data_IF_762139184584
#
_entry.id   IF_762139184584
#
_cell.length_a   1.000
_cell.length_b   1.000
_cell.length_c   1.000
_cell.angle_alpha   90.00
_cell.angle_beta   90.00
_cell.angle_gamma   90.00
#
_symmetry.space_group_name_H-M   'P 1'
#
loop_
_entity.id
_entity.type
_entity.pdbx_description
1 polymer ?
#
# COMPACT_ATOMS: atom_id res chain seq x y z
N UNK A 1 -1.52 -51.35 15.74
CA UNK A 1 -2.87 -50.76 15.89
C UNK A 1 -2.05 -49.04 15.23
N UNK A 2 -0.85 -49.44 15.44
CA UNK A 2 -0.62 -47.57 14.55
C UNK A 2 -0.79 -47.28 13.24
N UNK A 3 0.11 -48.79 12.59
CA UNK A 3 0.41 -48.37 10.93
C UNK A 3 -1.16 -48.10 10.36
N UNK A 4 -2.64 -48.29 11.05
CA UNK A 4 -3.52 -48.32 9.91
C UNK A 4 -4.03 -46.82 10.02
N UNK A 5 -3.77 -45.85 11.45
CA UNK A 5 -3.92 -44.58 11.58
C UNK A 5 -3.17 -43.46 10.51
N UNK A 6 -2.03 -44.47 10.79
CA UNK A 6 -0.66 -43.51 9.93
C UNK A 6 -1.13 -43.92 8.25
N UNK A 7 -1.57 -44.37 7.58
CA UNK A 7 -2.12 -45.13 6.26
C UNK A 7 -3.50 -44.09 6.11
N UNK A 8 -4.08 -44.04 6.96
CA UNK A 8 -5.19 -42.81 6.94
C UNK A 8 -5.10 -41.28 6.74
N UNK A 9 -4.20 -41.01 7.82
CA UNK A 9 -3.45 -39.32 7.53
C UNK A 9 -2.51 -39.35 6.27
N UNK A 10 -1.72 -40.40 5.59
CA UNK A 10 -1.39 -40.16 4.53
C UNK A 10 -2.64 -40.35 2.98
N UNK A 11 -3.55 -41.14 3.15
CA UNK A 11 -4.42 -41.00 2.32
C UNK A 11 -5.38 -39.60 2.32
N UNK A 12 -5.33 -38.69 3.50
CA UNK A 12 -5.58 -37.38 3.61
C UNK A 12 -5.14 -36.76 2.85
N UNK A 13 -3.86 -36.57 3.14
CA UNK A 13 -2.59 -35.60 2.75
C UNK A 13 -2.60 -35.81 1.19
N UNK A 14 -2.86 -36.94 1.11
CA UNK A 14 -2.39 -37.03 -0.78
C UNK A 14 -3.97 -36.28 -1.42
N UNK A 15 -4.97 -36.46 -0.77
CA UNK A 15 -6.03 -36.04 -1.60
C UNK A 15 -5.50 -34.69 -1.39
N UNK A 16 -5.67 -33.81 -0.11
CA UNK A 16 -5.36 -32.57 -0.11
C UNK A 16 -3.86 -32.24 -1.47
N UNK A 17 -3.13 -32.97 -1.41
CA UNK A 17 -2.00 -32.70 -2.41
C UNK A 17 -2.64 -32.92 -4.31
N UNK A 18 -3.74 -33.48 -4.71
CA UNK A 18 -4.23 -33.84 -5.51
C UNK A 18 -5.45 -32.44 -5.44
N UNK A 19 -6.06 -31.95 -4.52
CA UNK A 19 -7.34 -30.58 -4.93
C UNK A 19 -5.59 -29.84 -4.93
N UNK A 20 -4.86 -29.29 -4.37
CA UNK A 20 -3.88 -28.11 -4.40
C UNK A 20 -2.64 -28.27 -5.40
N UNK A 21 -2.73 -29.42 -6.27
CA UNK A 21 -2.10 -29.54 -7.64
C UNK A 21 -3.17 -29.01 -8.30
N UNK A 22 -4.53 -29.33 -8.24
CA UNK A 22 -5.49 -29.04 -8.96
C UNK A 22 -5.80 -27.11 -9.53
N UNK A 23 -5.93 -27.24 -7.74
CA UNK A 23 -6.13 -25.48 -7.84
C UNK A 23 -4.71 -24.64 -9.01
N UNK A 24 -3.52 -25.05 -8.82
CA UNK A 24 -2.47 -24.91 -8.94
C UNK A 24 -2.31 -24.38 -10.60
N UNK A 25 -2.82 -26.13 -11.02
CA UNK A 25 -2.77 -26.16 -12.92
C UNK A 25 -4.17 -25.08 -13.22
N UNK A 26 -5.03 -24.74 -12.60
CA UNK A 26 -6.06 -24.18 -12.81
C UNK A 26 -5.68 -22.49 -12.76
N UNK A 27 -4.96 -22.44 -12.06
CA UNK A 27 -4.31 -21.20 -11.64
C UNK A 27 -3.63 -20.38 -12.73
N UNK A 28 -2.69 -21.35 -13.04
CA UNK A 28 -1.50 -21.63 -14.46
C UNK A 28 -2.22 -21.41 -15.31
N UNK A 29 -3.57 -21.81 -15.80
CA UNK A 29 -3.96 -21.46 -16.98
C UNK A 29 -4.40 -20.27 -16.96
N UNK A 30 -5.01 -20.19 -16.43
CA UNK A 30 -6.20 -18.60 -15.90
C UNK A 30 -4.62 -17.67 -15.90
N UNK A 31 -3.33 -17.66 -15.53
CA UNK A 31 -1.99 -17.10 -15.62
C UNK A 31 -2.43 -16.78 -17.55
N UNK A 32 -1.54 -17.85 -18.21
CA UNK A 32 -1.84 -18.16 -19.20
C UNK A 32 -2.58 -17.21 -19.86
N UNK A 33 -3.70 -17.16 -20.16
CA UNK A 33 -4.71 -16.94 -20.77
C UNK A 33 -4.52 -15.40 -20.68
N UNK A 34 -4.44 -14.62 -18.96
CA UNK A 34 -4.00 -13.50 -19.14
C UNK A 34 -2.66 -12.86 -19.79
N UNK A 35 -2.05 -13.63 -20.11
CA UNK A 35 -1.06 -13.18 -20.22
C UNK A 35 -0.71 -13.39 -22.01
N UNK A 36 -1.43 -13.83 -22.45
CA UNK A 36 -1.87 -14.16 -24.17
C UNK A 36 -2.55 -12.65 -24.38
N UNK A 37 -4.30 -12.62 -23.32
CA UNK A 37 -4.51 -11.23 -23.78
C UNK A 37 -3.77 -9.65 -23.67
N UNK A 38 -2.62 -10.31 -22.91
CA UNK A 38 -1.97 -8.55 -22.54
C UNK A 38 -0.89 -8.61 -23.62
N UNK A 39 -0.29 -9.70 -24.00
CA UNK A 39 0.21 -9.54 -25.58
C UNK A 39 -0.22 -9.56 -26.85
N UNK A 40 -1.73 -9.57 -26.96
CA UNK A 40 -2.72 -8.90 -28.15
C UNK A 40 -2.70 -7.81 -28.16
N UNK A 41 -3.66 -7.35 -26.82
CA UNK A 41 -3.56 -5.84 -26.17
C UNK A 41 -2.34 -5.03 -26.89
N UNK A 42 -1.28 -5.34 -26.35
CA UNK A 42 0.03 -4.42 -26.64
C UNK A 42 0.54 -4.43 -27.84
N UNK A 43 0.12 -5.53 -28.96
CA UNK A 43 0.58 -5.76 -30.17
C UNK A 43 -0.55 -4.95 -30.55
N UNK A 44 -1.85 -4.94 -30.03
CA UNK A 44 -2.60 -3.88 -31.01
C UNK A 44 -1.96 -2.31 -30.47
N UNK A 45 -1.03 -2.48 -29.89
CA UNK A 45 -0.73 -0.87 -29.69
C UNK A 45 -1.39 -0.22 -28.23
N UNK A 46 -1.98 -1.10 -27.62
CA UNK A 46 -2.60 -0.87 -26.09
C UNK A 46 -1.94 -0.77 -24.71
N UNK A 47 -1.53 0.02 -24.06
CA UNK A 47 -0.73 0.35 -23.03
C UNK A 47 -1.52 -0.34 -21.86
N UNK A 48 -0.76 -1.47 -21.59
CA UNK A 48 -1.75 -2.00 -20.41
C UNK A 48 -0.60 -1.77 -18.93
N UNK A 49 -1.50 -1.34 -17.92
CA UNK A 49 -0.61 -0.88 -16.39
C UNK A 49 -1.32 -1.73 -15.80
N UNK A 50 -0.15 -1.86 -14.33
CA UNK A 50 -1.09 -2.86 -13.53
C UNK A 50 -2.35 -1.82 -12.66
N UNK A 51 -3.01 -2.25 -12.40
CA UNK A 51 -4.11 -1.39 -11.43
C UNK A 51 -3.46 -0.79 -10.58
N UNK A 52 -3.59 -0.12 -9.86
CA UNK A 52 -2.60 0.49 -8.21
C UNK A 52 -3.87 0.53 -7.43
N UNK A 53 -3.54 0.33 -6.19
CA UNK A 53 -4.08 0.40 -5.01
C UNK A 53 -5.44 0.46 -5.22
N UNK A 54 -6.54 0.71 -4.52
CA UNK A 54 -7.65 1.58 -4.71
C UNK A 54 -7.36 2.23 -3.53
N UNK A 55 -7.46 3.48 -4.17
CA UNK A 55 -7.25 4.69 -3.44
C UNK A 55 -8.60 5.17 -2.89
N UNK A 56 -8.61 5.06 -1.26
CA UNK A 56 -9.74 5.01 -0.67
C UNK A 56 -10.19 6.57 -0.46
N UNK A 57 -11.35 6.88 -1.28
CA UNK A 57 -11.71 8.48 -1.16
C UNK A 57 -12.29 8.70 -0.17
N UNK A 58 -11.39 9.76 0.35
CA UNK A 58 -11.62 10.41 1.80
C UNK A 58 -12.74 11.79 1.36
N UNK A 59 -14.10 11.22 1.45
CA UNK A 59 -14.90 12.57 1.17
C UNK A 59 -14.69 13.92 1.74
N UNK A 60 -13.19 14.01 2.31
CA UNK A 60 -12.97 15.36 3.06
C UNK A 60 -13.34 16.43 1.79
N UNK A 61 -13.59 17.93 1.90
CA UNK A 61 -13.55 18.57 1.21
C UNK A 61 -12.20 19.15 1.22
N UNK A 62 -11.58 19.31 -0.48
CA UNK A 62 -10.31 19.56 -1.09
C UNK A 62 -9.63 20.66 -0.34
N UNK A 63 -10.63 21.50 0.40
CA UNK A 63 -10.29 22.97 1.60
C UNK A 63 -9.55 22.87 2.62
N UNK A 64 -9.60 21.47 3.23
CA UNK A 64 -8.13 20.99 4.58
C UNK A 64 -6.50 21.33 3.84
N UNK A 65 -6.07 22.39 4.63
CA UNK A 65 -4.23 22.48 4.19
C UNK A 65 -3.96 21.31 4.67
N UNK A 66 -3.18 20.88 3.75
CA UNK A 66 -2.48 19.66 4.09
C UNK A 66 -0.98 20.62 5.14
N UNK A 67 -1.44 20.24 6.54
CA UNK A 67 -0.31 20.10 7.47
C UNK A 67 0.64 19.90 6.51
N UNK A 68 1.95 19.78 6.20
CA UNK A 68 3.18 19.26 5.56
C UNK A 68 3.75 19.19 7.19
N UNK A 69 3.42 17.49 7.82
CA UNK A 69 4.41 17.53 8.92
C UNK A 69 6.10 17.46 8.24
N UNK A 70 6.62 18.19 8.50
CA UNK A 70 8.02 18.78 8.21
C UNK A 70 8.67 17.07 9.30
N UNK A 71 8.88 16.40 8.98
CA UNK A 71 9.95 14.90 8.92
C UNK A 71 11.45 15.68 9.00
N UNK A 72 11.73 15.30 10.13
CA UNK A 72 13.69 15.45 9.84
C UNK A 72 13.91 17.06 10.54
N UNK A 73 13.84 17.66 12.00
CA UNK A 73 14.78 18.47 12.61
C UNK A 73 14.59 17.34 14.07
N UNK A 74 15.39 16.30 14.14
CA UNK A 74 16.32 15.90 15.53
C UNK A 74 17.38 16.79 15.69
N UNK A 75 17.35 17.59 16.74
CA UNK A 75 18.65 18.54 17.39
C UNK A 75 19.16 17.39 18.43
N UNK A 76 20.70 17.20 18.46
CA UNK A 76 21.30 16.15 18.95
C UNK A 76 21.61 16.97 20.74
N UNK A 77 21.96 15.75 21.15
CA UNK A 77 22.32 15.35 22.52
C UNK A 77 22.35 16.34 23.64
N UNK A 78 22.01 15.76 24.91
CA UNK A 78 21.42 16.46 26.21
C UNK A 78 22.55 16.86 27.07
N UNK A 79 22.91 18.11 26.48
CA UNK A 79 23.82 18.63 27.87
C UNK A 79 24.25 19.92 27.25
N UNK A 80 24.15 20.74 27.90
CA UNK A 80 24.15 22.21 28.11
C UNK A 80 22.63 23.10 28.55
N UNK A 81 23.30 23.70 29.47
CA UNK A 81 22.85 24.77 30.56
C UNK A 81 21.33 25.33 30.24
N UNK A 82 20.38 25.57 31.00
CA UNK A 82 19.30 26.60 30.74
C UNK A 82 19.32 28.23 31.26
N UNK A 83 19.62 28.77 29.41
CA UNK A 83 19.77 30.42 30.10
C UNK A 83 19.30 31.18 28.71
N UNK A 84 18.44 32.05 29.26
CA UNK A 84 17.52 32.92 28.69
C UNK A 84 17.13 32.79 27.06
N UNK A 85 15.81 33.43 26.74
CA UNK A 85 15.15 34.23 26.93
C UNK A 85 13.87 34.61 25.70
N UNK A 86 12.84 34.77 26.05
CA UNK A 86 11.34 35.11 25.51
C UNK A 86 11.66 35.87 24.34
N UNK A 87 10.78 35.41 23.20
CA UNK A 87 10.30 36.27 22.44
C UNK A 87 9.09 35.06 21.47
N UNK A 88 7.89 35.10 22.16
CA UNK A 88 7.29 34.62 21.31
C UNK A 88 6.44 36.52 20.24
N UNK A 89 6.64 36.31 19.36
CA UNK A 89 5.64 37.61 18.82
C UNK A 89 5.12 37.06 17.24
N UNK A 90 3.75 36.96 17.82
CA UNK A 90 3.04 36.34 16.24
C UNK A 90 2.24 37.68 16.65
N UNK A 91 2.79 38.25 15.30
CA UNK A 91 1.85 39.15 14.39
C UNK A 91 1.65 38.87 13.07
N UNK A 92 0.80 38.16 12.25
CA UNK A 92 0.46 38.43 10.60
C UNK A 92 0.08 39.65 10.52
N UNK A 93 0.31 40.44 9.19
CA UNK A 93 0.06 41.53 9.12
C UNK A 93 -1.13 41.52 8.06
N UNK A 94 -2.12 41.71 8.45
CA UNK A 94 -3.50 41.57 7.74
C UNK A 94 -2.97 43.15 6.62
N UNK A 95 -2.89 42.50 5.36
CA UNK A 95 -2.58 43.10 4.40
C UNK A 95 -4.59 43.42 3.46
N UNK A 96 -4.98 44.78 4.41
CA UNK A 96 -6.51 45.03 3.77
C UNK A 96 -6.30 45.49 2.34
N UNK A 97 -6.56 44.70 1.51
CA UNK A 97 -7.07 45.34 0.02
C UNK A 97 -8.59 45.13 -0.20
N UNK A 98 -8.59 46.69 -0.60
CA UNK A 98 -10.20 46.67 -0.87
C UNK A 98 -10.47 47.05 -2.18
N UNK A 99 -11.47 46.72 -3.16
CA UNK A 99 -12.08 46.44 -4.31
C UNK A 99 -12.88 47.62 -4.16
N UNK A 100 -12.87 49.06 -5.42
CA UNK A 100 -13.31 50.02 -5.61
C UNK A 100 -14.54 49.04 -6.24
#
# INVERSE_FOLDING_TARGET
QHSRTTDEELSELEDRVAVTASEVQQAESEVSDIESRIAALRAAGLTVKPSGKPRRKSNLPIFLPRVARKLGKRPEDPNADPSSEAKAMAAPYLLRRKFS
#
